data_IF_736026601495
#
_entry.id   IF_736026601495
#
_cell.length_a   1.000
_cell.length_b   1.000
_cell.length_c   1.000
_cell.angle_alpha   90.00
_cell.angle_beta   90.00
_cell.angle_gamma   90.00
#
_symmetry.space_group_name_H-M   'P 1'
#
loop_
_entity.id
_entity.type
_entity.pdbx_description
1 polymer ?
#
# COMPACT_ATOMS: atom_id res chain seq x y z
N UNK A 1 -3.29 13.78 10.28
CA UNK A 1 -3.71 12.83 10.43
C UNK A 1 -5.57 12.34 11.08
N UNK A 2 -6.11 11.72 11.66
CA UNK A 2 -7.64 11.18 11.19
C UNK A 2 -8.17 12.69 12.66
N UNK A 3 -7.21 13.44 13.56
CA UNK A 3 -7.95 14.19 14.07
C UNK A 3 -8.10 15.66 13.12
N UNK A 4 -7.43 15.86 12.11
CA UNK A 4 -7.45 17.10 10.96
C UNK A 4 -9.31 16.65 9.98
N UNK A 5 -8.90 15.36 10.25
CA UNK A 5 -9.84 14.98 9.15
C UNK A 5 -11.43 14.87 9.94
N UNK A 6 -11.54 15.19 11.43
CA UNK A 6 -12.72 15.31 12.03
C UNK A 6 -12.92 13.86 12.54
N UNK A 7 -12.12 12.60 12.37
CA UNK A 7 -12.11 10.84 12.53
C UNK A 7 -11.95 10.69 13.46
N UNK A 8 -12.58 10.23 14.42
CA UNK A 8 -12.06 9.62 15.81
C UNK A 8 -11.45 8.65 15.39
N UNK A 9 -10.71 7.64 15.89
CA UNK A 9 -9.68 6.57 15.34
C UNK A 9 -10.71 5.02 16.25
N UNK A 10 -11.70 5.34 17.50
CA UNK A 10 -12.03 4.49 17.56
C UNK A 10 -13.86 3.67 16.11
N UNK A 11 -13.78 5.01 15.52
CA UNK A 11 -14.82 4.45 14.55
C UNK A 11 -14.07 4.29 13.26
N UNK A 12 -12.77 3.54 13.04
CA UNK A 12 -12.12 2.93 12.13
C UNK A 12 -12.79 1.18 12.00
N UNK A 13 -13.72 1.12 11.13
CA UNK A 13 -13.91 -0.33 10.47
C UNK A 13 -13.08 -1.13 10.58
N UNK A 14 -11.91 -0.86 10.07
CA UNK A 14 -10.48 -1.91 9.61
C UNK A 14 -9.45 -0.96 9.58
N UNK A 15 -7.81 -1.74 9.77
CA UNK A 15 -7.51 -1.66 9.24
C UNK A 15 -6.62 -2.12 7.93
N UNK A 16 -6.04 -1.82 6.84
CA UNK A 16 -5.51 -2.56 5.84
C UNK A 16 -3.97 -2.20 6.05
N UNK A 17 -3.26 -3.34 5.96
CA UNK A 17 -1.74 -3.24 5.47
C UNK A 17 -0.80 -4.00 4.55
N UNK A 18 -0.43 -3.01 3.89
CA UNK A 18 0.56 -3.70 2.97
C UNK A 18 1.68 -4.49 2.70
N UNK A 19 2.31 -4.12 3.58
CA UNK A 19 3.22 -4.92 4.28
C UNK A 19 3.96 -4.62 5.62
N UNK A 20 4.64 -5.34 6.14
CA UNK A 20 5.45 -5.51 7.48
C UNK A 20 6.53 -3.70 7.82
N UNK A 21 6.85 -3.28 6.81
CA UNK A 21 7.98 -2.14 6.81
C UNK A 21 7.74 -1.58 7.79
N UNK A 22 8.94 -0.65 8.91
CA UNK A 22 8.49 0.00 9.66
C UNK A 22 7.68 1.59 9.58
N UNK A 23 8.11 1.91 8.12
CA UNK A 23 7.58 2.97 7.66
C UNK A 23 5.99 3.02 7.59
N UNK A 24 5.38 1.87 7.27
CA UNK A 24 3.92 1.26 6.97
C UNK A 24 3.45 0.81 8.57
N UNK A 25 3.70 0.45 9.41
CA UNK A 25 3.25 -0.34 10.83
C UNK A 25 3.98 0.05 11.85
N UNK A 26 4.65 1.25 12.20
CA UNK A 26 5.87 1.55 13.43
C UNK A 26 4.44 2.33 14.39
N UNK A 27 3.53 2.87 13.96
CA UNK A 27 2.18 3.23 14.73
C UNK A 27 0.95 2.17 15.10
N UNK A 28 0.98 1.11 14.84
CA UNK A 28 0.09 0.10 15.05
C UNK A 28 0.27 -0.47 16.41
N UNK A 29 1.67 -0.16 17.17
CA UNK A 29 1.64 -1.10 18.86
C UNK A 29 1.25 0.02 19.68
N UNK A 30 1.16 1.28 19.15
CA UNK A 30 0.48 2.24 20.15
C UNK A 30 -0.70 2.43 19.50
N UNK A 31 -1.70 2.36 18.73
CA UNK A 31 -2.99 2.34 18.54
C UNK A 31 -4.00 1.29 18.64
N UNK A 32 -3.02 -0.24 18.29
CA UNK A 32 -4.00 -1.14 19.31
C UNK A 32 -3.89 -1.00 21.11
N UNK A 33 -3.70 -0.30 21.29
CA UNK A 33 -3.16 0.20 22.74
C UNK A 33 -4.79 1.04 22.94
N UNK A 34 -5.65 1.52 22.26
CA UNK A 34 -6.36 2.41 22.17
C UNK A 34 -7.72 1.77 21.65
N UNK A 35 -7.43 1.61 20.37
CA UNK A 35 -8.86 0.78 19.45
C UNK A 35 -8.59 -0.71 19.67
N UNK A 36 -9.52 -1.10 18.81
CA UNK A 36 -9.36 -2.66 18.36
C UNK A 36 -10.26 -3.05 16.98
N UNK A 37 -10.03 -2.40 15.87
CA UNK A 37 -10.29 -2.68 14.65
C UNK A 37 -9.96 -3.58 14.43
N UNK A 38 -10.36 -5.04 13.17
CA UNK A 38 -9.45 -5.93 12.91
C UNK A 38 -8.87 -5.09 11.63
N UNK A 39 -7.02 -6.32 11.86
CA UNK A 39 -6.32 -5.34 11.10
C UNK A 39 -5.62 -6.74 9.83
N UNK A 40 -6.25 -6.33 8.62
CA UNK A 40 -6.16 -7.48 7.68
C UNK A 40 -4.40 -6.98 7.07
N UNK A 41 -4.32 -8.15 6.79
CA UNK A 41 -2.74 -8.31 6.02
C UNK A 41 -2.33 -9.64 5.36
N UNK A 42 -1.79 -10.43 4.27
CA UNK A 42 -1.07 -11.17 4.31
C UNK A 42 -1.09 -12.07 5.05
N UNK A 43 -1.11 -13.37 4.95
CA UNK A 43 -0.25 -14.48 6.28
C UNK A 43 1.04 -14.27 6.48
N UNK A 44 2.13 -13.36 5.37
CA UNK A 44 3.07 -13.48 5.62
C UNK A 44 3.53 -12.26 6.34
N UNK A 45 2.57 -11.31 6.29
CA UNK A 45 2.88 -9.68 6.84
C UNK A 45 1.71 -10.28 8.37
N UNK A 46 1.55 -10.94 8.60
CA UNK A 46 0.47 -11.19 9.78
C UNK A 46 1.23 -12.14 10.60
N UNK A 47 2.17 -13.01 9.91
CA UNK A 47 2.99 -13.94 10.98
C UNK A 47 4.25 -12.93 11.13
N UNK A 48 4.43 -11.72 10.62
CA UNK A 48 5.59 -10.75 11.22
C UNK A 48 5.44 -9.98 12.06
N UNK A 49 4.26 -9.66 11.78
CA UNK A 49 3.32 -8.48 12.85
C UNK A 49 3.31 -9.33 14.11
N UNK A 50 2.90 -10.81 14.61
CA UNK A 50 2.04 -11.13 15.46
C UNK A 50 3.29 -10.67 17.27
N UNK A 51 4.62 -11.01 16.59
CA UNK A 51 5.59 -10.78 17.76
C UNK A 51 5.74 -9.15 18.04
N UNK A 52 5.48 -8.19 17.05
CA UNK A 52 5.32 -6.95 17.01
C UNK A 52 4.12 -6.23 17.76
N UNK A 53 3.13 -7.04 17.65
CA UNK A 53 1.72 -6.30 17.77
C UNK A 53 1.39 -7.27 19.44
N UNK A 54 2.28 -7.09 20.82
CA UNK A 54 1.78 -7.74 21.99
C UNK A 54 0.15 -7.50 22.65
N UNK A 55 -0.03 -6.33 22.18
CA UNK A 55 -1.59 -6.16 22.79
C UNK A 55 -2.59 -6.43 20.98
N UNK A 56 -2.65 -6.69 20.03
CA UNK A 56 -3.31 -6.70 18.96
C UNK A 56 -2.92 -7.78 17.88
N UNK A 57 -2.30 -8.81 18.47
CA UNK A 57 -1.56 -10.22 17.36
C UNK A 57 -3.54 -10.71 17.54
N UNK A 58 -4.56 -10.96 18.40
CA UNK A 58 -5.63 -11.09 17.99
C UNK A 58 -6.48 -10.61 17.22
N UNK A 59 -5.93 -9.33 16.93
CA UNK A 59 -6.71 -8.39 15.54
C UNK A 59 -6.33 -8.66 14.21
N UNK A 60 -4.79 -9.52 14.35
CA UNK A 60 -4.71 -9.82 12.59
C UNK A 60 -5.96 -10.73 11.99
N UNK A 61 -5.99 -10.53 10.98
CA UNK A 61 -6.70 -11.05 9.82
C UNK A 61 -6.45 -11.44 8.18
N UNK A 62 -6.08 -12.87 8.37
CA UNK A 62 -5.11 -13.35 7.44
C UNK A 62 -6.21 -12.70 5.82
N UNK A 63 -5.38 -12.29 4.42
CA UNK A 63 -6.23 -11.94 3.50
C UNK A 63 -5.47 -12.85 2.63
N UNK A 64 -5.58 -13.31 1.39
CA UNK A 64 -4.14 -13.90 0.59
C UNK A 64 -5.03 -12.90 -1.17
N UNK A 65 -4.09 -12.69 -1.65
CA UNK A 65 -3.86 -11.48 -2.54
C UNK A 65 -4.95 -12.34 -4.05
N UNK A 66 -5.97 -11.53 -4.24
CA UNK A 66 -6.82 -12.14 -5.49
C UNK A 66 -8.45 -12.77 -4.35
N UNK A 67 -8.25 -13.13 -2.94
CA UNK A 67 -8.90 -13.35 -1.88
C UNK A 67 -10.01 -11.93 -1.49
N UNK A 68 -11.07 -11.51 -2.18
CA UNK A 68 -11.73 -10.42 -2.18
C UNK A 68 -12.36 -10.65 -0.59
N UNK A 69 -12.92 -9.37 -0.10
CA UNK A 69 -13.39 -9.50 1.33
C UNK A 69 -14.29 -8.09 1.19
N UNK A 70 -15.24 -8.71 2.57
CA UNK A 70 -16.44 -6.90 2.35
C UNK A 70 -15.47 -6.21 3.83
N UNK A 71 -15.77 -4.97 4.11
CA UNK A 71 -15.67 -4.15 5.54
C UNK A 71 -16.68 -3.22 5.16
N UNK A 72 -17.80 -3.09 5.82
CA UNK A 72 -19.25 -2.66 6.01
C UNK A 72 -19.48 -2.64 4.81
N UNK A 73 -19.62 -1.30 4.03
CA UNK A 73 -20.30 -1.37 2.82
C UNK A 73 -18.87 -1.48 1.41
N UNK A 74 -17.83 -1.41 1.78
CA UNK A 74 -16.61 -1.70 1.03
C UNK A 74 -16.46 -3.13 0.76
N UNK A 75 -16.52 -3.90 -0.85
CA UNK A 75 -15.46 -4.42 -1.02
C UNK A 75 -13.56 -4.34 -1.55
N UNK A 76 -13.05 -5.06 -0.61
CA UNK A 76 -11.75 -5.18 -0.68
C UNK A 76 -11.11 -6.12 -1.29
N UNK A 77 -10.19 -5.84 -2.12
CA UNK A 77 -9.35 -6.76 -2.51
C UNK A 77 -7.57 -6.64 -2.66
N UNK A 78 -7.29 -7.68 -1.82
CA UNK A 78 -5.54 -7.43 -2.07
C UNK A 78 -4.93 -7.89 -3.60
N UNK A 79 -3.91 -7.41 -3.61
CA UNK A 79 -2.81 -8.01 -5.02
C UNK A 79 -1.45 -7.94 -5.12
N UNK A 80 -1.05 -8.63 -5.23
CA UNK A 80 0.40 -9.07 -4.79
C UNK A 80 1.14 -7.72 -5.64
N UNK A 81 2.30 -7.26 -4.67
CA UNK A 81 3.16 -6.64 -5.20
C UNK A 81 4.70 -6.94 -5.77
N UNK A 82 5.61 -6.86 -6.50
CA UNK A 82 6.98 -7.00 -6.41
C UNK A 82 7.38 -5.78 -5.50
N UNK A 83 7.51 -6.68 -4.34
CA UNK A 83 8.74 -5.72 -2.81
C UNK A 83 9.39 -6.51 -2.10
N UNK A 84 10.28 -5.82 -1.22
CA UNK A 84 11.42 -6.67 -0.60
C UNK A 84 10.97 -6.55 0.66
N UNK A 85 9.26 -7.28 0.58
CA UNK A 85 8.48 -7.72 1.89
C UNK A 85 7.90 -9.20 1.77
N UNK A 86 7.53 -9.46 3.01
CA UNK A 86 7.18 -10.89 3.54
C UNK A 86 6.36 -11.45 2.59
N UNK A 87 5.05 -10.07 2.29
CA UNK A 87 3.90 -10.34 1.91
C UNK A 87 3.37 -9.35 1.37
N UNK A 88 4.11 -8.31 0.52
CA UNK A 88 3.67 -7.33 0.21
C UNK A 88 2.15 -7.48 -0.67
N UNK A 89 1.51 -6.52 -0.60
CA UNK A 89 -0.08 -6.32 -1.12
C UNK A 89 -0.31 -4.93 -1.90
N UNK A 90 -1.03 -4.67 -3.00
CA UNK A 90 -1.67 -3.38 -3.23
C UNK A 90 -3.41 -3.36 -2.69
N UNK A 91 -3.91 -2.57 -2.46
CA UNK A 91 -5.66 -2.82 -2.58
C UNK A 91 -6.56 -2.17 -3.57
N UNK A 92 -7.55 -3.18 -3.95
CA UNK A 92 -8.41 -2.27 -4.87
C UNK A 92 -9.71 -2.36 -3.63
N UNK A 93 -10.24 -1.19 -3.54
CA UNK A 93 -11.42 -0.62 -2.79
C UNK A 93 -12.39 -0.38 -3.77
N UNK A 94 -13.62 -0.71 -3.50
CA UNK A 94 -14.97 -0.75 -4.19
C UNK A 94 -16.06 -0.36 -3.43
N UNK A 95 -16.83 0.73 -3.39
CA UNK A 95 -17.91 1.12 -2.73
C UNK A 95 -18.94 2.26 -3.09
N UNK A 96 -19.98 2.38 -3.23
CA UNK A 96 -21.04 3.76 -3.37
C UNK A 96 -21.08 3.63 -4.74
N UNK A 97 -20.63 2.31 -5.82
CA UNK A 97 -20.00 2.98 -7.23
C UNK A 97 -18.96 3.35 -8.24
N UNK A 98 -18.03 3.36 -6.54
CA UNK A 98 -16.85 4.28 -7.21
C UNK A 98 -15.39 3.02 -6.53
N UNK A 99 -14.26 2.96 -7.74
CA UNK A 99 -13.38 2.54 -7.55
C UNK A 99 -11.70 2.81 -6.83
N UNK A 100 -11.60 2.42 -6.04
CA UNK A 100 -10.00 3.50 -5.95
C UNK A 100 -9.02 2.19 -5.66
N UNK A 101 -7.57 2.55 -6.49
CA UNK A 101 -6.36 1.26 -6.40
C UNK A 101 -5.39 2.00 -5.35
N UNK A 102 -4.83 1.27 -4.95
CA UNK A 102 -3.44 1.93 -3.44
C UNK A 102 -2.51 0.96 -3.89
N UNK A 103 -1.13 1.58 -5.30
CA UNK A 103 -0.23 0.96 -6.12
C UNK A 103 0.74 1.40 -5.06
N UNK A 104 1.19 1.33 -4.09
CA UNK A 104 2.47 1.81 -3.69
C UNK A 104 3.91 0.45 -3.24
N UNK A 105 4.93 0.96 -3.16
CA UNK A 105 6.05 -0.29 -2.84
C UNK A 105 6.05 -1.07 -3.90
N UNK A 106 6.19 -0.82 -4.92
CA UNK A 106 6.37 -1.47 -6.38
C UNK A 106 7.83 -1.58 -6.90
N UNK A 107 8.78 -2.77 -7.18
CA UNK A 107 9.83 -2.60 -8.32
C UNK A 107 9.71 -3.11 -9.37
N UNK A 108 8.18 -2.52 -10.01
CA UNK A 108 7.97 -2.40 -11.33
C UNK A 108 6.35 -3.19 -11.59
N UNK A 109 5.80 -2.29 -12.73
CA UNK A 109 4.61 -2.79 -12.77
C UNK A 109 4.25 -3.84 -13.05
N UNK A 110 3.51 -4.67 -12.70
CA UNK A 110 3.44 -6.07 -12.85
C UNK A 110 2.13 -6.38 -13.86
N UNK A 111 1.51 -7.30 -14.36
CA UNK A 111 -0.17 -7.54 -14.94
C UNK A 111 -0.95 -7.28 -13.62
N UNK A 112 -0.65 -7.61 -12.25
CA UNK A 112 -1.97 -7.64 -11.87
C UNK A 112 -2.02 -5.79 -11.24
N UNK A 113 -0.73 -5.35 -11.02
CA UNK A 113 -0.81 -3.81 -10.78
C UNK A 113 -1.74 -3.32 -12.25
N UNK A 114 -1.57 -3.57 -13.26
CA UNK A 114 -2.44 -3.09 -14.23
C UNK A 114 -3.65 -3.43 -14.65
N UNK A 115 -4.16 -4.58 -13.95
CA UNK A 115 -5.32 -5.24 -13.69
C UNK A 115 -6.21 -3.93 -12.80
N UNK A 116 -5.13 -4.04 -11.39
CA UNK A 116 -6.17 -3.13 -10.49
C UNK A 116 -6.23 -2.26 -10.84
N UNK A 117 -5.41 -1.51 -11.73
CA UNK A 117 -5.52 0.49 -12.06
C UNK A 117 -6.53 0.51 -13.23
N UNK A 118 -6.97 -0.62 -13.97
CA UNK A 118 -7.88 -0.86 -15.16
C UNK A 118 -9.45 -0.53 -14.16
N UNK A 119 -10.27 0.90 -14.44
CA UNK A 119 -11.12 1.32 -14.41
C UNK A 119 -11.34 1.78 -13.23
N UNK A 120 -10.27 1.73 -12.38
CA UNK A 120 -10.74 2.80 -10.92
C UNK A 120 -10.95 4.70 -11.40
N UNK A 121 -11.54 4.59 -10.27
CA UNK A 121 -12.20 6.55 -10.33
C UNK A 121 -10.86 7.11 -9.59
N UNK A 122 -10.30 6.50 -8.61
CA UNK A 122 -8.99 7.18 -7.85
C UNK A 122 -8.27 6.04 -7.66
N UNK A 123 -6.69 6.51 -8.20
CA UNK A 123 -5.24 5.78 -7.95
C UNK A 123 -4.64 6.68 -7.52
N UNK A 124 -3.88 6.08 -6.23
CA UNK A 124 -3.16 6.39 -5.17
C UNK A 124 -2.15 5.74 -5.76
N UNK A 125 -0.67 5.94 -6.31
CA UNK A 125 0.25 5.43 -7.10
C UNK A 125 1.90 6.19 -6.20
N UNK A 126 2.96 4.78 -6.30
CA UNK A 126 3.93 5.05 -6.38
C UNK A 126 4.64 6.21 -7.35
N UNK A 127 5.34 7.21 -6.97
CA UNK A 127 6.46 8.07 -7.65
C UNK A 127 7.48 8.12 -6.52
N UNK A 128 8.31 7.25 -6.45
CA UNK A 128 9.48 7.32 -4.99
C UNK A 128 10.66 8.44 -5.18
N UNK A 129 11.09 8.18 -6.76
CA UNK A 129 12.74 8.67 -7.03
C UNK A 129 12.46 9.07 -8.26
N UNK A 130 13.52 10.25 -8.26
CA UNK A 130 13.74 10.32 -9.57
C UNK A 130 15.85 9.39 -10.01
N UNK A 131 15.38 9.13 -11.29
CA UNK A 131 16.49 8.12 -11.65
C UNK A 131 18.11 8.95 -11.77
N UNK A 132 18.00 9.90 -11.80
CA UNK A 132 19.34 10.98 -12.17
C UNK A 132 19.63 10.97 -11.13
N UNK A 133 19.17 11.64 -9.87
CA UNK A 133 19.19 12.18 -8.67
C UNK A 133 20.04 10.91 -7.51
N UNK A 134 18.81 9.71 -7.72
CA UNK A 134 18.83 8.71 -7.49
C UNK A 134 20.55 7.90 -8.01
N UNK A 135 20.85 8.29 -8.81
CA UNK A 135 22.54 7.50 -9.62
C UNK A 135 23.32 8.41 -8.76
N UNK A 136 23.34 9.62 -8.96
CA UNK A 136 24.14 10.56 -8.73
C UNK A 136 24.34 10.90 -7.12
N UNK A 137 23.19 11.20 -6.29
CA UNK A 137 23.03 11.35 -5.28
C UNK A 137 23.86 10.84 -4.10
N UNK A 138 23.99 11.34 -2.87
CA UNK A 138 24.92 10.84 -1.68
C UNK A 138 24.49 9.66 -0.86
N UNK A 139 23.42 8.59 -1.65
CA UNK A 139 23.04 7.46 -1.07
C UNK A 139 24.12 6.56 -1.59
N UNK A 140 24.57 5.24 -0.39
CA UNK A 140 25.43 4.22 -0.45
C UNK A 140 24.97 3.31 -1.77
N UNK A 141 25.69 2.82 -2.67
CA UNK A 141 25.45 1.99 -3.21
C UNK A 141 24.75 0.69 -3.62
N UNK A 142 24.67 -0.05 -2.22
CA UNK A 142 23.89 -1.12 -1.89
C UNK A 142 22.28 -0.30 -1.69
N UNK A 143 22.28 0.44 -1.32
CA UNK A 143 21.02 1.15 -0.70
C UNK A 143 20.46 1.64 -2.60
N UNK A 144 21.04 2.24 -3.26
CA UNK A 144 20.23 2.62 -4.86
C UNK A 144 20.17 1.54 -4.94
N UNK A 145 20.86 0.16 -5.44
CA UNK A 145 20.81 -1.30 -6.01
C UNK A 145 19.29 -1.76 -5.46
N UNK A 146 19.44 -1.78 -4.25
CA UNK A 146 18.00 -1.59 -3.27
C UNK A 146 16.59 -1.05 -4.18
N UNK A 147 16.70 -0.11 -4.27
CA UNK A 147 15.68 0.90 -4.40
C UNK A 147 15.27 0.68 -5.71
N UNK A 148 16.24 1.01 -6.82
CA UNK A 148 16.09 0.81 -8.29
C UNK A 148 15.51 -0.88 -8.68
N UNK A 149 15.81 -1.71 -7.65
CA UNK A 149 16.05 -3.40 -8.26
C UNK A 149 14.19 -3.59 -8.31
N UNK A 150 14.21 -5.26 -9.04
CA UNK A 150 12.97 -5.33 -9.30
C UNK A 150 12.00 -5.51 -8.23
N UNK A 151 12.22 -5.53 -6.73
CA UNK A 151 11.76 -5.48 -5.49
C UNK A 151 11.79 -3.97 -4.83
N UNK A 152 12.50 -2.82 -5.39
CA UNK A 152 11.91 -1.49 -5.00
C UNK A 152 11.04 -0.92 -4.95
N UNK A 153 11.42 -0.08 -5.71
CA UNK A 153 9.78 1.02 -5.94
C UNK A 153 10.42 1.71 -7.06
N UNK A 154 9.31 2.53 -7.52
CA UNK A 154 9.14 3.01 -9.03
C UNK A 154 9.67 4.38 -9.12
N UNK A 155 10.35 4.61 -10.57
CA UNK A 155 11.04 5.72 -10.42
C UNK A 155 9.45 7.41 -10.64
N UNK A 156 10.01 7.87 -10.83
CA UNK A 156 9.26 8.69 -11.19
C UNK A 156 8.69 8.76 -12.35
N UNK A 157 9.22 8.42 -13.45
CA UNK A 157 8.82 8.09 -14.57
C UNK A 157 7.97 6.91 -14.87
N UNK A 158 8.49 5.66 -14.28
CA UNK A 158 7.75 5.09 -14.30
C UNK A 158 5.92 4.75 -13.38
N UNK A 159 5.82 5.42 -12.32
CA UNK A 159 4.59 5.97 -11.79
C UNK A 159 3.73 6.97 -12.48
N UNK A 160 4.82 7.61 -13.25
CA UNK A 160 4.13 8.83 -14.04
C UNK A 160 3.11 8.09 -15.23
N UNK A 161 4.06 6.47 -15.90
CA UNK A 161 3.56 5.86 -16.86
C UNK A 161 2.19 5.14 -15.89
N UNK A 162 2.43 4.33 -14.79
CA UNK A 162 0.82 3.91 -14.36
C UNK A 162 0.10 5.14 -14.04
N UNK A 163 0.50 6.32 -13.75
CA UNK A 163 -0.53 7.57 -13.16
C UNK A 163 -1.11 8.00 -14.79
N UNK A 164 -0.24 7.72 -15.82
CA UNK A 164 -1.33 7.69 -17.49
C UNK A 164 -2.11 6.81 -17.94
N UNK A 165 -1.25 5.40 -18.05
CA UNK A 165 -2.44 4.34 -17.63
C UNK A 165 -3.87 4.44 -16.93
N UNK A 166 -3.90 4.87 -15.49
CA UNK A 166 -5.16 4.79 -14.55
C UNK A 166 -5.97 6.31 -15.33
N UNK A 167 -5.44 7.04 -15.72
CA UNK A 167 -6.09 8.32 -16.78
C UNK A 167 -6.85 8.02 -17.87
N UNK A 168 -6.35 7.39 -18.54
CA UNK A 168 -6.77 6.28 -19.77
C UNK A 168 -7.49 5.56 -19.56
N UNK A 169 -8.10 4.73 -18.61
CA UNK A 169 -8.65 3.82 -18.07
C UNK A 169 -9.57 4.33 -17.49
N UNK A 170 -10.12 5.71 -16.94
CA UNK A 170 -11.01 6.13 -16.25
C UNK A 170 -10.49 6.86 -15.19
N UNK A 171 -9.62 6.89 -14.49
CA UNK A 171 -9.26 7.81 -13.52
C UNK A 171 -9.15 9.13 -13.40
N UNK A 172 -10.62 10.02 -12.70
CA UNK A 172 -10.37 11.14 -12.05
C UNK A 172 -9.60 11.95 -11.36
N UNK A 173 -8.91 11.03 -10.56
CA UNK A 173 -8.15 11.74 -9.57
C UNK A 173 -7.29 10.56 -9.43
N UNK A 174 -5.62 11.33 -9.36
CA UNK A 174 -4.70 10.66 -9.58
C UNK A 174 -3.84 11.61 -7.99
N UNK A 175 -3.44 10.26 -7.08
CA UNK A 175 -2.34 11.23 -6.05
C UNK A 175 -1.19 10.36 -5.99
N UNK A 176 -0.23 11.19 -6.32
CA UNK A 176 0.96 10.83 -6.35
C UNK A 176 1.78 10.48 -4.57
N UNK A 177 2.17 9.64 -4.39
CA UNK A 177 2.52 8.98 -3.05
C UNK A 177 3.77 7.81 -2.49
N UNK A 178 4.67 7.72 -1.65
CA UNK A 178 5.54 6.77 -1.79
C UNK A 178 6.97 7.56 -2.05
N UNK A 179 6.67 9.16 -1.72
CA UNK A 179 7.95 10.40 -2.65
C UNK A 179 9.00 10.18 -1.21
N UNK A 180 10.71 9.65 -1.88
CA UNK A 180 11.56 9.46 -1.44
C UNK A 180 11.53 11.33 -0.72
N UNK A 181 12.69 11.37 -0.17
CA UNK A 181 13.10 12.84 0.49
C UNK A 181 14.67 12.82 -0.20
#
# INVERSE_FOLDING_TARGET
GLKSLGVDPADLSAILITHEHQDHVSGLAVLTKKIRPPIYATPATCGQLADQLPHGAELLQSRLPGAGFAVGELWIEPFATPHDAAGSVGYVLSGGGRTMALCTDLGYVTDQVRQAVAGCDLLVCETNYDPDWMRTGPYPYALKQRIMGDHGHLSNEDGAELAAMGVQSGASVIVLAHLSA
#
